data_IF_713130658129
#
_entry.id   IF_713130658129
#
_cell.length_a   1.000
_cell.length_b   1.000
_cell.length_c   1.000
_cell.angle_alpha   90.00
_cell.angle_beta   90.00
_cell.angle_gamma   90.00
#
_symmetry.space_group_name_H-M   'P 1'
#
loop_
_entity.id
_entity.type
_entity.pdbx_description
1 polymer ?
#
# COMPACT_ATOMS: atom_id res chain seq x y z
N UNK A 1 0.29 -5.98 -20.11
CA UNK A 1 1.11 -5.67 -18.58
C UNK A 1 0.28 -6.39 -18.18
N UNK A 2 1.12 -7.91 -17.31
CA UNK A 2 0.46 -8.40 -16.31
C UNK A 2 0.92 -8.07 -14.60
N UNK A 3 0.18 -8.42 -13.70
CA UNK A 3 0.59 -8.03 -12.48
C UNK A 3 1.71 -9.27 -12.30
N UNK A 4 2.87 -8.21 -11.47
CA UNK A 4 3.54 -8.66 -10.78
C UNK A 4 4.08 -8.44 -9.04
N UNK A 5 4.82 -8.77 -8.87
CA UNK A 5 4.98 -9.24 -7.34
C UNK A 5 6.24 -8.58 -6.79
N UNK A 6 6.84 -7.71 -6.40
CA UNK A 6 7.88 -7.74 -5.89
C UNK A 6 8.29 -7.71 -4.09
N UNK A 7 9.77 -8.19 -3.97
CA UNK A 7 9.60 -9.07 -2.20
C UNK A 7 10.52 -8.10 -2.36
N UNK A 8 10.46 -7.00 -0.89
CA UNK A 8 11.56 -6.56 -0.51
C UNK A 8 11.87 -7.28 0.75
N UNK A 9 13.31 -7.53 1.27
CA UNK A 9 13.53 -8.32 2.71
C UNK A 9 14.83 -7.32 3.69
N UNK A 10 13.93 -7.31 4.92
CA UNK A 10 14.85 -6.59 5.83
C UNK A 10 15.31 -7.56 6.60
N UNK A 11 16.01 -7.26 8.03
CA UNK A 11 16.23 -7.67 8.86
C UNK A 11 14.95 -8.03 10.05
N UNK A 12 14.30 -7.02 9.71
CA UNK A 12 12.91 -6.81 10.20
C UNK A 12 11.41 -6.95 10.04
N UNK A 13 11.32 -6.81 7.98
CA UNK A 13 10.28 -7.30 7.91
C UNK A 13 10.90 -7.76 6.24
N UNK A 14 9.45 -8.73 5.88
CA UNK A 14 9.40 -9.08 4.82
C UNK A 14 8.33 -8.95 4.00
N UNK A 15 8.59 -7.58 3.00
CA UNK A 15 7.21 -6.79 2.66
C UNK A 15 7.10 -7.65 0.64
N UNK A 16 5.43 -7.43 0.54
CA UNK A 16 5.53 -7.53 -1.01
C UNK A 16 4.45 -6.93 -1.34
N UNK A 17 5.24 -6.53 -2.67
CA UNK A 17 4.61 -5.46 -3.45
C UNK A 17 4.27 -5.91 -5.15
N UNK A 18 3.16 -5.23 -5.12
CA UNK A 18 2.07 -5.58 -6.35
C UNK A 18 2.19 -3.81 -7.38
N UNK A 19 2.80 -4.40 -8.78
CA UNK A 19 1.85 -2.85 -9.43
C UNK A 19 0.97 -2.76 -9.81
N UNK A 20 0.34 -3.86 -9.34
CA UNK A 20 -1.23 -3.36 -9.65
C UNK A 20 -1.79 -2.18 -8.37
N UNK A 21 -2.20 -0.86 -8.61
CA UNK A 21 -1.84 0.20 -7.48
C UNK A 21 -0.66 0.92 -6.76
N UNK A 22 0.33 -0.24 -7.59
CA UNK A 22 1.88 0.14 -6.58
C UNK A 22 1.92 -0.04 -5.38
N UNK A 23 0.73 -1.24 -4.42
CA UNK A 23 0.27 -0.97 -3.56
C UNK A 23 0.80 -2.10 -2.42
N UNK A 24 1.21 -2.41 -1.33
CA UNK A 24 1.60 -4.12 -0.31
C UNK A 24 0.48 -4.36 -0.50
N UNK A 25 0.78 -5.67 -0.43
CA UNK A 25 -0.15 -7.04 -0.04
C UNK A 25 0.30 -7.86 0.57
N UNK A 26 1.88 -7.81 1.46
CA UNK A 26 2.24 -8.18 2.31
C UNK A 26 3.04 -7.37 3.17
N UNK A 27 2.71 -7.32 4.54
CA UNK A 27 4.07 -6.74 5.47
C UNK A 27 3.95 -7.98 6.88
N UNK A 28 4.99 -8.69 6.32
CA UNK A 28 5.17 -9.74 7.19
C UNK A 28 6.66 -9.31 8.60
N UNK A 29 6.66 -9.04 9.62
CA UNK A 29 7.42 -8.97 10.76
C UNK A 29 8.15 -10.42 10.93
N UNK A 30 9.91 -10.07 11.28
CA UNK A 30 10.32 -11.54 10.90
C UNK A 30 10.79 -11.62 12.29
N UNK A 31 10.88 -11.06 13.41
CA UNK A 31 11.10 -10.80 14.68
C UNK A 31 10.38 -11.03 15.82
N UNK A 32 8.51 -10.91 15.43
CA UNK A 32 7.52 -10.89 16.28
C UNK A 32 6.46 -12.02 15.24
N UNK A 33 6.52 -13.12 16.12
CA UNK A 33 5.83 -14.55 16.02
C UNK A 33 4.37 -14.25 16.26
N UNK A 34 3.76 -14.77 15.09
CA UNK A 34 2.34 -15.08 15.53
C UNK A 34 2.05 -16.06 16.50
N UNK A 35 1.46 -16.07 17.85
CA UNK A 35 1.11 -17.27 18.10
C UNK A 35 0.53 -18.53 18.04
N UNK A 36 -0.38 -18.31 17.20
CA UNK A 36 -1.30 -19.19 16.23
C UNK A 36 -0.56 -20.16 15.45
N UNK A 37 0.23 -18.89 14.26
CA UNK A 37 0.44 -19.63 13.04
C UNK A 37 2.15 -19.86 13.58
N UNK A 38 2.96 -19.35 14.18
CA UNK A 38 4.74 -19.81 14.45
C UNK A 38 4.67 -18.85 13.24
N UNK A 39 4.55 -17.88 12.48
CA UNK A 39 5.10 -17.20 11.57
C UNK A 39 5.44 -15.63 12.13
N UNK A 40 6.06 -15.19 11.52
CA UNK A 40 5.89 -13.62 11.22
C UNK A 40 4.68 -13.32 11.50
N UNK A 41 4.53 -12.57 12.43
CA UNK A 41 3.40 -11.41 12.46
C UNK A 41 2.78 -10.73 10.94
N UNK A 42 1.82 -10.76 10.52
CA UNK A 42 1.42 -10.09 9.39
C UNK A 42 0.34 -8.59 9.58
N UNK A 43 1.17 -8.02 9.41
CA UNK A 43 0.71 -6.57 9.41
C UNK A 43 -0.57 -5.89 7.97
N UNK A 44 -0.59 -6.68 7.43
CA UNK A 44 -1.46 -6.44 6.37
C UNK A 44 -1.81 -7.76 5.78
N UNK A 45 -3.62 -7.75 7.12
CA UNK A 45 -4.39 -8.60 6.80
C UNK A 45 -5.43 -8.86 6.22
N UNK A 46 -6.19 -9.94 5.84
CA UNK A 46 -7.18 -9.56 4.97
C UNK A 46 -7.53 -8.94 3.56
N UNK A 47 -5.86 -8.73 2.99
CA UNK A 47 -5.81 -7.99 1.64
C UNK A 47 -7.07 -8.61 0.59
N UNK A 48 -7.62 -7.67 0.01
CA UNK A 48 -8.09 -8.10 -1.13
C UNK A 48 -8.14 -6.75 -2.10
N UNK A 49 -8.91 -7.18 -4.00
CA UNK A 49 -8.53 -6.24 -5.28
C UNK A 49 -9.52 -5.03 -4.74
N UNK A 50 -10.26 -4.64 -3.38
CA UNK A 50 -11.18 -3.68 -2.95
C UNK A 50 -10.43 -3.08 -2.07
N UNK A 51 -9.47 -3.23 -1.41
CA UNK A 51 -8.63 -2.65 -0.11
C UNK A 51 -7.24 -3.19 0.04
N UNK A 52 -6.12 -2.84 -0.38
CA UNK A 52 -4.84 -3.16 -0.17
C UNK A 52 -4.51 -1.88 0.89
N UNK A 53 -2.85 -2.17 1.23
CA UNK A 53 -2.03 -1.10 2.19
C UNK A 53 -1.57 -0.64 1.54
N UNK A 54 -1.56 1.09 1.34
CA UNK A 54 -1.18 2.24 0.77
C UNK A 54 -1.98 2.55 -0.68
N UNK A 55 -3.32 1.72 -1.14
CA UNK A 55 -3.93 1.97 -2.27
C UNK A 55 -4.33 3.52 -2.01
N UNK A 56 -4.38 4.14 -3.48
CA UNK A 56 -4.85 5.08 -3.76
C UNK A 56 -6.24 5.12 -4.29
N UNK A 57 -6.93 6.53 -4.02
CA UNK A 57 -8.22 6.39 -4.23
C UNK A 57 -8.66 7.77 -4.74
N UNK A 58 -9.04 8.32 -5.62
CA UNK A 58 -9.55 9.50 -5.74
C UNK A 58 -11.27 10.17 -5.55
N UNK A 59 -11.55 10.49 -4.63
CA UNK A 59 -12.47 11.11 -4.15
C UNK A 59 -12.46 10.67 -2.63
N UNK A 60 -13.34 10.71 -2.62
CA UNK A 60 -13.84 10.22 -0.11
C UNK A 60 -13.64 8.66 0.01
N UNK A 61 -13.49 8.65 0.98
CA UNK A 61 -13.70 6.90 1.48
C UNK A 61 -14.00 6.01 0.97
N UNK A 62 -15.47 5.87 0.21
CA UNK A 62 -16.10 5.07 -0.48
C UNK A 62 -15.36 4.99 -2.25
N UNK A 63 -14.78 5.97 -2.49
CA UNK A 63 -14.06 5.74 -3.93
C UNK A 63 -13.61 4.51 -4.34
N UNK A 64 -13.41 4.14 -5.65
CA UNK A 64 -12.39 2.68 -5.70
C UNK A 64 -11.43 2.82 -5.85
N UNK A 65 -10.20 2.16 -5.20
CA UNK A 65 -8.87 2.23 -5.11
C UNK A 65 -8.71 2.05 -6.95
N UNK A 66 -7.34 2.66 -7.44
CA UNK A 66 -6.94 2.43 -8.54
C UNK A 66 -6.13 1.07 -7.89
N UNK A 67 -6.79 0.08 -9.24
CA UNK A 67 -6.34 -1.50 -9.46
C UNK A 67 -5.53 -1.38 -11.13
N UNK A 68 -5.07 -0.02 -11.44
CA UNK A 68 -4.49 -0.57 -12.68
C UNK A 68 -3.22 -0.28 -12.75
N UNK A 69 -2.82 -1.16 -13.83
CA UNK A 69 -1.38 -1.60 -13.45
C UNK A 69 0.21 -0.63 -14.06
N UNK A 70 0.89 -0.59 -12.82
CA UNK A 70 1.99 0.70 -13.45
C UNK A 70 3.28 0.00 -13.78
N UNK A 71 3.79 0.75 -14.41
CA UNK A 71 5.27 0.49 -14.55
C UNK A 71 6.19 0.63 -13.33
N UNK A 72 7.33 -0.03 -13.21
CA UNK A 72 8.06 -0.59 -12.13
C UNK A 72 9.44 -0.06 -12.70
N UNK A 73 9.87 0.96 -11.55
CA UNK A 73 11.52 1.13 -11.77
C UNK A 73 11.99 1.07 -10.32
N UNK A 74 12.85 -0.71 -10.36
CA UNK A 74 13.27 -0.94 -8.67
C UNK A 74 15.00 -0.03 -8.80
N UNK A 75 15.07 0.79 -8.23
CA UNK A 75 16.09 1.73 -7.78
C UNK A 75 17.26 1.14 -6.88
N UNK A 76 16.82 0.36 -5.63
CA UNK A 76 17.64 -0.37 -5.12
C UNK A 76 16.90 -1.52 -4.35
N UNK A 77 17.75 -2.46 -3.82
CA UNK A 77 17.26 -3.35 -3.11
C UNK A 77 15.87 -3.36 -2.18
N UNK A 78 15.88 -1.81 -1.79
CA UNK A 78 14.91 -1.54 -0.78
C UNK A 78 14.13 -0.40 -1.33
N UNK A 79 14.09 -0.19 -2.45
CA UNK A 79 13.28 1.14 -3.22
C UNK A 79 12.73 1.02 -4.27
N UNK A 80 11.39 0.82 -4.66
CA UNK A 80 10.88 0.49 -5.84
C UNK A 80 9.33 2.11 -6.08
N UNK A 81 9.83 2.57 -6.88
CA UNK A 81 8.75 3.58 -7.84
C UNK A 81 8.17 3.35 -8.81
N UNK A 82 6.99 3.38 -8.27
CA UNK A 82 5.72 2.61 -9.27
C UNK A 82 5.18 3.55 -10.07
N UNK A 83 4.53 3.85 -11.45
CA UNK A 83 4.43 5.16 -12.38
C UNK A 83 3.40 5.00 -13.01
N UNK A 84 2.10 5.78 -13.16
CA UNK A 84 0.85 5.41 -14.12
C UNK A 84 0.33 6.71 -14.52
N UNK A 85 0.48 7.10 -15.97
CA UNK A 85 -0.88 8.10 -15.77
C UNK A 85 -2.41 7.61 -15.79
N UNK A 86 -2.85 8.37 -14.84
CA UNK A 86 -4.41 8.02 -14.99
C UNK A 86 -4.78 9.72 -15.62
N UNK A 87 -6.50 9.42 -15.17
CA UNK A 87 -7.13 10.53 -15.82
C UNK A 87 -7.92 10.94 -14.59
N UNK A 88 -7.36 12.27 -13.93
CA UNK A 88 -8.39 12.91 -12.67
C UNK A 88 -8.87 13.99 -13.33
N UNK A 89 -10.92 14.42 -13.09
CA UNK A 89 -11.22 15.10 -13.68
C UNK A 89 -11.06 15.68 -15.08
N UNK A 90 -11.10 14.59 -15.97
CA UNK A 90 -10.25 14.90 -17.35
C UNK A 90 -9.15 15.41 -17.67
N UNK A 91 -8.41 15.15 -16.62
CA UNK A 91 -7.01 16.01 -17.03
C UNK A 91 -5.70 14.41 -17.32
N UNK A 92 -5.22 14.60 -17.66
CA UNK A 92 -3.44 13.66 -17.38
C UNK A 92 -3.20 13.79 -16.72
N UNK A 93 -2.44 13.32 -15.65
CA UNK A 93 -2.05 13.17 -14.16
C UNK A 93 -0.74 12.03 -14.37
N UNK A 94 0.48 11.75 -13.75
CA UNK A 94 1.09 11.24 -14.11
C UNK A 94 1.09 11.10 -12.11
N UNK A 95 1.06 9.85 -12.04
CA UNK A 95 1.08 9.50 -10.82
C UNK A 95 2.02 8.32 -10.17
N UNK A 96 3.04 8.85 -9.26
CA UNK A 96 4.13 8.22 -8.82
C UNK A 96 4.16 8.07 -7.38
N UNK A 97 4.05 6.86 -7.21
CA UNK A 97 4.43 5.77 -5.88
C UNK A 97 5.47 5.03 -5.80
N UNK A 98 6.53 6.16 -4.47
CA UNK A 98 7.69 5.75 -4.36
C UNK A 98 7.86 4.95 -2.64
N UNK A 99 7.91 3.44 -2.56
CA UNK A 99 8.46 2.53 -1.49
C UNK A 99 9.66 2.99 -1.22
N UNK A 100 10.02 3.27 0.09
CA UNK A 100 11.16 3.22 0.81
C UNK A 100 11.42 2.62 1.92
N UNK A 101 12.04 1.06 2.13
CA UNK A 101 12.38 0.26 3.10
C UNK A 101 13.76 0.28 3.70
N UNK A 102 13.77 0.36 5.09
CA UNK A 102 15.10 0.27 5.49
C UNK A 102 15.73 -0.34 6.53
N UNK A 103 16.70 -1.35 6.06
CA UNK A 103 17.00 -1.94 7.30
C UNK A 103 16.98 -1.92 8.56
N UNK A 104 17.03 -2.39 9.25
CA UNK A 104 17.12 -2.31 11.07
C UNK A 104 15.84 -1.63 11.75
N UNK A 105 14.82 -1.15 11.07
CA UNK A 105 13.72 0.09 11.25
C UNK A 105 12.42 -1.61 10.54
N UNK A 106 11.41 -1.04 11.52
CA UNK A 106 9.63 -1.55 10.91
C UNK A 106 8.93 -0.34 10.23
N UNK A 107 9.10 0.83 9.72
CA UNK A 107 9.08 1.52 9.25
C UNK A 107 9.56 1.90 8.09
N UNK A 108 8.48 2.28 6.97
CA UNK A 108 8.76 2.72 5.60
C UNK A 108 8.62 3.91 5.13
N UNK A 109 8.99 4.78 4.13
CA UNK A 109 8.63 5.86 3.60
C UNK A 109 7.91 5.70 2.01
N UNK A 110 6.90 6.22 2.41
CA UNK A 110 5.66 6.45 1.18
C UNK A 110 5.72 7.90 0.79
N UNK A 111 6.22 7.98 -0.50
CA UNK A 111 6.25 9.30 -1.00
C UNK A 111 5.39 9.08 -2.55
N UNK A 112 4.13 9.88 -2.33
CA UNK A 112 3.09 10.00 -3.62
C UNK A 112 3.43 11.53 -4.06
N UNK A 113 3.90 11.23 -5.63
CA UNK A 113 3.70 12.95 -6.76
C UNK A 113 2.68 12.68 -7.45
N UNK A 114 2.02 13.72 -7.51
CA UNK A 114 1.18 13.74 -8.84
C UNK A 114 1.50 15.09 -9.35
N UNK A 115 1.82 15.32 -10.81
CA UNK A 115 1.82 16.07 -11.64
C UNK A 115 1.02 15.93 -12.74
N UNK A 116 0.55 17.22 -13.34
CA UNK A 116 -0.10 17.07 -14.78
C UNK A 116 0.91 16.89 -15.80
N UNK A 117 0.40 16.39 -17.03
CA UNK A 117 1.87 16.07 -18.05
C UNK A 117 1.83 17.44 -18.94
N UNK A 118 1.14 18.13 -19.08
CA UNK A 118 1.35 19.53 -19.20
C UNK A 118 2.56 20.51 -18.15
N UNK A 119 2.89 20.10 -17.40
CA UNK A 119 3.43 21.03 -16.59
C UNK A 119 2.32 22.05 -15.69
N UNK A 120 1.19 22.47 -16.18
CA UNK A 120 0.29 22.57 -15.86
C UNK A 120 -0.02 22.46 -14.10
N UNK A 121 -0.77 23.38 -13.11
CA UNK A 121 -0.84 22.91 -11.74
C UNK A 121 -2.12 22.39 -11.78
N UNK A 122 -1.40 21.40 -11.40
CA UNK A 122 -3.02 20.39 -10.92
C UNK A 122 -4.27 20.95 -9.70
N UNK A 123 -4.65 20.96 -10.34
CA UNK A 123 -6.82 21.40 -10.30
C UNK A 123 -7.00 20.12 -10.11
N UNK A 124 -7.56 19.46 -8.68
CA UNK A 124 -8.38 17.74 -8.32
C UNK A 124 -9.71 18.58 -8.43
N UNK A 125 -9.77 19.96 -8.95
CA UNK A 125 -11.46 20.58 -9.01
C UNK A 125 -11.95 20.30 -7.55
N UNK A 126 -11.58 20.36 -6.16
CA UNK A 126 -11.89 20.04 -4.99
C UNK A 126 -11.99 18.55 -4.62
N UNK A 127 -11.77 17.82 -5.95
CA UNK A 127 -11.19 16.04 -5.19
C UNK A 127 -10.18 16.31 -4.30
N UNK A 128 -10.17 15.03 -3.49
CA UNK A 128 -9.33 14.94 -2.40
C UNK A 128 -8.76 13.49 -3.00
N UNK A 129 -7.44 13.14 -2.49
CA UNK A 129 -7.13 11.62 -2.35
C UNK A 129 -7.17 10.94 -1.29
N UNK A 130 -7.34 9.65 -1.22
CA UNK A 130 -7.47 9.03 0.44
C UNK A 130 -6.38 7.70 -0.10
N UNK A 131 -5.38 7.53 1.11
CA UNK A 131 -4.47 7.02 1.00
C UNK A 131 -5.28 5.61 2.34
N UNK A 132 -5.32 4.60 1.53
CA UNK A 132 -6.10 3.33 2.15
C UNK A 132 -4.93 2.37 2.94
N UNK A 133 -5.44 1.98 4.51
CA UNK A 133 -4.56 0.74 4.77
C UNK A 133 -5.33 -1.07 4.37
N UNK A 134 -4.62 -1.98 4.86
CA UNK A 134 -5.21 -2.97 4.91
C UNK A 134 -6.51 -2.92 6.00
N UNK A 135 -7.71 -4.07 5.40
CA UNK A 135 -8.59 -3.98 6.44
C UNK A 135 -8.62 -4.24 7.75
N UNK A 136 -7.25 -5.04 8.16
CA UNK A 136 -6.72 -5.89 9.38
C UNK A 136 -5.64 -4.79 9.06
N UNK A 137 -4.92 -4.89 10.92
CA UNK A 137 -3.73 -4.66 10.94
C UNK A 137 -3.33 -5.78 12.02
N UNK A 138 -2.77 -6.74 12.02
CA UNK A 138 -2.54 -8.17 12.41
C UNK A 138 -2.24 -7.50 14.14
N UNK A 139 -1.79 -8.51 14.39
CA UNK A 139 -1.80 -10.34 14.13
C UNK A 139 -3.19 -10.51 14.03
N UNK A 140 -3.02 -11.62 13.30
CA UNK A 140 -4.28 -12.49 12.60
C UNK A 140 -5.18 -12.13 14.01
N UNK A 141 -6.81 -11.70 13.66
CA UNK A 141 -7.60 -11.72 14.73
C UNK A 141 -8.97 -13.06 14.63
N UNK A 142 -8.46 -13.75 15.31
CA UNK A 142 -9.66 -15.08 15.83
C UNK A 142 -10.22 -14.91 17.04
N UNK A 143 -11.44 -14.63 16.05
CA UNK A 143 -13.05 -14.10 17.17
C UNK A 143 -13.44 -15.39 18.16
N UNK A 144 -13.03 -16.80 17.59
CA UNK A 144 -12.76 -17.88 18.72
C UNK A 144 -11.67 -17.97 20.10
N UNK A 145 -10.94 -17.37 19.66
CA UNK A 145 -9.51 -17.15 21.06
C UNK A 145 -9.91 -16.03 21.18
N UNK A 146 -9.45 -14.58 20.56
CA UNK A 146 -9.46 -13.50 21.21
C UNK A 146 -10.83 -12.60 21.28
N UNK A 147 -11.73 -13.40 21.97
CA UNK A 147 -13.08 -13.02 22.37
C UNK A 147 -13.35 -11.45 23.64
N UNK A 148 -11.95 -11.58 24.17
CA UNK A 148 -11.77 -10.19 24.85
C UNK A 148 -11.27 -9.10 24.36
N UNK A 149 -10.77 -9.60 22.95
CA UNK A 149 -9.83 -8.09 21.84
C UNK A 149 -10.85 -7.62 21.20
N UNK A 150 -11.14 -6.29 21.33
CA UNK A 150 -11.46 -5.17 20.49
C UNK A 150 -10.79 -4.51 20.04
N UNK A 151 -11.05 -4.56 18.48
CA UNK A 151 -10.07 -3.40 17.47
C UNK A 151 -11.41 -2.62 16.74
N UNK A 152 -10.84 -1.32 17.06
CA UNK A 152 -11.59 0.09 16.67
C UNK A 152 -11.07 0.71 15.88
N UNK A 153 -11.55 1.55 14.74
CA UNK A 153 -10.86 2.82 14.36
C UNK A 153 -11.73 4.24 14.97
N UNK A 154 -10.42 4.79 15.37
CA UNK A 154 -10.56 6.06 16.04
C UNK A 154 -10.96 7.13 15.49
N UNK A 155 -11.60 7.53 14.71
CA UNK A 155 -11.45 9.30 14.13
C UNK A 155 -11.66 10.26 14.90
#
# INVERSE_FOLDING_TARGET
MEEQFFTVKTDKAEIVLTNKGGDIISYKLMDHLDMDTNTGVQLSDNITDLNRTCAVAFGNADSKILNDLFTVDKIDDYTYLFKKNVIVNGKNVTLDKKNTFKPGEYVFKLEILMHSADGTGLDLNGTSYTIRTAPQIGPHFNTKQDRYETRQFVT
#
